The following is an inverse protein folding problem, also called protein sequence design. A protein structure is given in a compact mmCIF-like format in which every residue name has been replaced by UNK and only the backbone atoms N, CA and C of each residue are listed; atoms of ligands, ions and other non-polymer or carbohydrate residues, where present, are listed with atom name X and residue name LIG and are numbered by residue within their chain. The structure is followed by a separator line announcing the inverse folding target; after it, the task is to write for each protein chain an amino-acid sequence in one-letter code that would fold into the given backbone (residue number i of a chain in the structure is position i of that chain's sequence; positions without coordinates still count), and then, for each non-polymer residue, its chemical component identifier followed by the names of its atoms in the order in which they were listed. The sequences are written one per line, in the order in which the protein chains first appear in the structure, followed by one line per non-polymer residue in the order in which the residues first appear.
data_IF_068744389116
#
_entry.id   IF_068744389116
#
_cell.length_a   1.000
_cell.length_b   1.000
_cell.length_c   1.000
_cell.angle_alpha   90.00
_cell.angle_beta   90.00
_cell.angle_gamma   90.00
#
_symmetry.space_group_name_H-M   'P 1'
#
loop_
_entity.id
_entity.type
_entity.pdbx_description
1 polymer ?
#
# COMPACT_ATOMS: atom_id res chain seq x y z
N UNK A 1 -0.37 6.72 -32.79
CA UNK A 1 0.11 6.03 -31.29
C UNK A 1 -0.95 5.32 -30.55
N UNK A 2 -0.90 4.06 -30.28
CA UNK A 2 -2.15 3.18 -30.15
C UNK A 2 -1.89 2.87 -28.57
N UNK A 3 -3.09 3.30 -27.32
CA UNK A 3 -2.82 3.13 -26.02
C UNK A 3 -2.95 2.00 -25.67
N UNK A 4 -2.00 1.24 -24.89
CA UNK A 4 -2.38 0.07 -23.92
C UNK A 4 -3.67 -0.06 -22.88
N UNK A 5 -4.13 -0.36 -22.19
CA UNK A 5 -4.76 -0.39 -21.52
C UNK A 5 -4.68 -1.81 -20.33
N UNK A 6 -4.44 -1.43 -19.17
CA UNK A 6 -3.94 -2.05 -18.05
C UNK A 6 -5.57 -2.38 -17.25
N UNK A 7 -5.83 -4.12 -16.74
CA UNK A 7 -7.12 -3.95 -15.41
C UNK A 7 -6.72 -5.26 -14.27
N UNK A 8 -6.37 -4.19 -13.55
CA UNK A 8 -5.93 -5.02 -12.60
C UNK A 8 -7.03 -5.57 -11.56
N UNK A 9 -6.73 -6.66 -10.87
CA UNK A 9 -7.18 -6.90 -9.32
C UNK A 9 -6.64 -7.82 -8.77
N UNK A 10 -6.80 -7.32 -7.11
CA UNK A 10 -6.09 -6.82 -6.32
C UNK A 10 -6.67 -7.64 -5.18
N UNK A 11 -5.95 -9.25 -4.93
CA UNK A 11 -6.33 -9.38 -3.97
C UNK A 11 -5.25 -9.12 -2.18
N UNK A 12 -6.23 -8.38 -1.18
CA UNK A 12 -5.46 -7.76 -0.51
C UNK A 12 -4.48 -8.76 0.84
N UNK A 13 -5.36 -9.72 1.31
CA UNK A 13 -4.62 -11.02 2.39
C UNK A 13 -3.79 -11.99 1.39
N UNK A 14 -3.51 -12.41 0.44
CA UNK A 14 -1.99 -12.39 0.26
C UNK A 14 -1.14 -11.67 -0.57
N UNK A 15 -1.64 -10.70 -0.85
CA UNK A 15 -0.70 -9.21 -1.67
C UNK A 15 -0.83 -9.76 -3.25
N UNK A 16 -1.54 -10.51 -3.51
CA UNK A 16 -1.40 -11.11 -4.94
C UNK A 16 -2.58 -9.59 -6.02
N UNK A 17 -1.65 -9.50 -7.24
CA UNK A 17 -1.98 -8.52 -8.19
C UNK A 17 -1.97 -9.55 -9.65
N UNK A 18 -3.54 -9.16 -10.07
CA UNK A 18 -3.13 -10.04 -11.51
C UNK A 18 -3.80 -8.49 -12.36
N UNK A 19 -2.88 -9.01 -13.65
CA UNK A 19 -2.88 -7.41 -14.20
C UNK A 19 -3.52 -8.53 -15.74
N UNK A 20 -4.52 -7.86 -16.60
CA UNK A 20 -4.59 -7.76 -17.45
C UNK A 20 -4.46 -7.00 -18.55
N UNK A 21 -3.82 -7.02 -19.67
CA UNK A 21 -3.54 -6.27 -20.46
C UNK A 21 -3.90 -5.96 -21.99
N UNK A 22 -4.81 -5.29 -22.20
CA UNK A 22 -5.56 -4.90 -23.70
C UNK A 22 -5.34 -4.17 -24.33
N UNK A 23 -5.01 -4.30 -26.08
CA UNK A 23 -4.71 -3.01 -27.05
C UNK A 23 -6.37 -2.16 -26.35
N UNK A 24 -5.97 -0.96 -26.89
CA UNK A 24 -7.07 -0.14 -27.01
C UNK A 24 -8.32 -0.31 -28.81
N UNK A 25 -7.17 -0.27 -29.41
CA UNK A 25 -7.78 -0.30 -31.19
C UNK A 25 -7.65 -1.41 -31.35
N UNK A 26 -7.55 -2.72 -30.98
CA UNK A 26 -7.71 -3.55 -31.40
C UNK A 26 -8.47 -4.81 -30.67
N UNK A 27 -8.95 -4.24 -29.41
CA UNK A 27 -9.92 -4.22 -28.05
C UNK A 27 -8.95 -5.75 -27.82
N UNK A 28 -8.34 -6.40 -27.69
CA UNK A 28 -7.73 -7.25 -28.10
C UNK A 28 -6.66 -7.68 -26.59
N UNK A 29 -6.49 -8.76 -25.71
CA UNK A 29 -5.14 -8.82 -25.19
C UNK A 29 -4.33 -9.19 -25.55
N UNK A 30 -3.26 -8.75 -24.98
CA UNK A 30 -1.43 -8.56 -25.60
C UNK A 30 -0.50 -9.31 -25.05
N UNK A 31 0.00 -10.45 -25.72
CA UNK A 31 0.84 -11.62 -25.10
C UNK A 31 2.25 -10.89 -25.15
N UNK A 32 3.27 -11.27 -24.18
CA UNK A 32 4.37 -11.27 -24.43
C UNK A 32 4.87 -9.20 -23.65
N UNK A 33 3.88 -8.71 -23.04
CA UNK A 33 4.09 -7.49 -22.98
C UNK A 33 5.04 -7.55 -21.31
N UNK A 34 5.59 -6.63 -21.41
CA UNK A 34 6.71 -6.97 -20.14
C UNK A 34 5.87 -5.85 -19.00
N UNK A 35 5.89 -6.49 -18.25
CA UNK A 35 5.03 -5.96 -16.67
C UNK A 35 6.14 -6.26 -15.31
N UNK A 36 6.21 -5.10 -14.82
CA UNK A 36 6.74 -4.53 -13.82
C UNK A 36 5.54 -4.27 -12.13
N UNK A 37 5.69 -5.15 -11.37
CA UNK A 37 4.68 -4.42 -10.10
C UNK A 37 5.32 -4.28 -9.45
N UNK A 38 4.75 -3.36 -8.27
CA UNK A 38 5.58 -3.14 -6.79
C UNK A 38 4.33 -2.35 -5.92
N UNK A 39 5.10 -2.99 -4.65
CA UNK A 39 3.85 -2.58 -3.86
C UNK A 39 4.52 -1.52 -3.01
N UNK A 40 3.78 -0.50 -2.62
CA UNK A 40 4.68 1.05 -2.03
C UNK A 40 5.64 0.24 -0.48
N UNK A 41 5.17 -0.38 0.03
CA UNK A 41 6.18 -1.33 0.96
C UNK A 41 7.06 -2.02 0.51
N UNK A 42 7.71 -2.70 -0.39
CA UNK A 42 8.29 -2.71 -1.00
C UNK A 42 9.51 -2.35 -1.66
N UNK A 43 10.61 -3.19 -1.66
CA UNK A 43 11.91 -2.47 -2.07
C UNK A 43 12.58 -2.78 -3.43
N UNK A 44 11.93 -4.21 -3.97
CA UNK A 44 11.94 -5.09 -5.10
C UNK A 44 10.97 -4.86 -5.94
N UNK A 45 11.25 -4.79 -7.40
CA UNK A 45 9.88 -5.02 -7.85
C UNK A 45 9.92 -6.48 -8.33
N UNK A 46 8.56 -7.04 -8.90
CA UNK A 46 8.34 -8.34 -9.65
C UNK A 46 7.89 -8.26 -10.88
N UNK A 47 9.14 -8.46 -12.25
CA UNK A 47 8.98 -8.29 -13.28
C UNK A 47 8.09 -9.64 -14.00
N UNK A 48 7.84 -9.71 -15.06
CA UNK A 48 7.48 -10.73 -16.04
C UNK A 48 7.34 -10.52 -17.35
N UNK A 49 6.07 -11.27 -17.60
CA UNK A 49 5.75 -11.19 -19.40
C UNK A 49 4.35 -11.35 -19.01
N UNK A 50 2.85 -10.88 -19.78
CA UNK A 50 1.92 -11.36 -20.42
C UNK A 50 1.86 -12.95 -20.83
N UNK A 51 0.89 -13.53 -19.95
CA UNK A 51 0.94 -14.87 -21.26
C UNK A 51 0.18 -14.69 -22.54
N UNK A 52 -0.18 -15.82 -23.50
CA UNK A 52 -1.22 -15.59 -24.32
C UNK A 52 -2.54 -15.00 -24.60
N UNK A 53 -2.90 -15.10 -22.99
CA UNK A 53 -3.92 -14.31 -22.71
C UNK A 53 -4.10 -12.91 -22.27
N UNK A 54 -3.06 -12.27 -22.14
CA UNK A 54 -2.65 -10.92 -21.73
C UNK A 54 -2.71 -11.00 -19.94
N UNK A 55 -2.14 -12.26 -19.39
CA UNK A 55 -2.35 -12.20 -18.24
C UNK A 55 -0.76 -12.08 -17.41
N UNK A 56 -0.83 -11.10 -16.60
CA UNK A 56 0.28 -11.09 -15.92
C UNK A 56 0.25 -11.58 -14.38
N UNK A 57 0.41 -12.63 -13.26
CA UNK A 57 0.51 -12.55 -12.26
C UNK A 57 1.95 -12.08 -11.25
N UNK A 58 1.44 -11.32 -10.14
CA UNK A 58 1.93 -10.85 -9.35
C UNK A 58 1.84 -11.24 -7.93
N UNK A 59 2.71 -12.11 -6.85
CA UNK A 59 2.57 -12.62 -5.51
C UNK A 59 3.00 -11.84 -4.67
N UNK A 60 2.88 -11.75 -3.02
CA UNK A 60 3.18 -11.81 -2.23
C UNK A 60 3.78 -9.85 -2.20
N UNK A 61 3.08 -8.98 -2.98
CA UNK A 61 3.28 -7.39 -3.14
C UNK A 61 2.99 -6.81 -1.65
N UNK A 62 3.26 -5.56 -0.84
CA UNK A 62 2.97 -5.72 -0.04
C UNK A 62 3.08 -3.18 0.09
N UNK A 63 1.72 -3.28 0.62
CA UNK A 63 1.76 -1.65 0.10
C UNK A 63 0.71 -1.42 -0.99
N UNK A 64 0.53 -0.48 -1.27
CA UNK A 64 -0.43 0.32 -2.38
C UNK A 64 0.58 -0.45 -3.58
N UNK A 65 -0.02 -0.93 -4.47
CA UNK A 65 0.78 -1.71 -5.40
C UNK A 65 0.50 -0.50 -6.73
N UNK A 66 2.03 -0.82 -7.55
CA UNK A 66 1.93 -0.05 -8.81
C UNK A 66 2.30 -0.82 -9.51
N UNK A 67 1.55 -0.85 -10.82
CA UNK A 67 1.78 -1.67 -11.83
C UNK A 67 2.31 -1.05 -13.38
N UNK A 68 3.05 -1.45 -13.81
CA UNK A 68 3.47 -0.64 -15.34
C UNK A 68 3.59 -1.66 -16.42
N UNK A 69 3.15 -1.79 -17.49
CA UNK A 69 2.95 -2.94 -18.62
C UNK A 69 3.88 -2.43 -19.65
N UNK A 70 5.20 -2.51 -20.62
CA UNK A 70 5.34 -1.96 -21.36
C UNK A 70 5.42 -2.90 -23.18
N UNK A 71 4.75 -2.61 -24.02
CA UNK A 71 5.41 -3.84 -25.22
C UNK A 71 6.70 -3.37 -26.10
N UNK A 72 7.06 -4.65 -26.86
CA UNK A 72 8.29 -3.68 -27.89
C UNK A 72 7.94 -2.65 -28.70
N UNK A 73 6.56 -2.10 -29.12
CA UNK A 73 6.24 -0.88 -29.49
C UNK A 73 6.81 0.16 -28.74
N UNK A 74 7.06 0.13 -27.26
CA UNK A 74 7.13 0.98 -26.64
C UNK A 74 5.85 1.60 -25.95
N UNK A 75 4.73 0.92 -26.03
CA UNK A 75 3.51 1.53 -25.48
C UNK A 75 3.21 0.81 -24.33
N UNK A 76 2.73 2.18 -23.49
CA UNK A 76 2.53 2.27 -21.86
C UNK A 76 1.06 2.10 -21.16
N UNK A 77 1.02 0.99 -20.32
CA UNK A 77 -0.33 1.27 -19.43
C UNK A 77 0.18 1.15 -18.24
N UNK A 78 -0.27 1.96 -17.34
CA UNK A 78 -0.08 2.37 -15.94
C UNK A 78 -1.12 1.85 -14.65
N UNK A 79 -0.98 1.28 -13.64
CA UNK A 79 -2.09 1.19 -12.35
C UNK A 79 -1.70 1.71 -11.66
N UNK A 80 -2.20 2.76 -10.82
CA UNK A 80 -1.85 2.94 -9.34
C UNK A 80 -3.13 2.38 -8.00
N UNK A 81 -2.66 1.38 -7.31
CA UNK A 81 -3.61 0.77 -6.70
C UNK A 81 -3.96 1.65 -5.32
N UNK A 82 -4.90 2.03 -4.55
CA UNK A 82 -5.57 2.78 -3.28
C UNK A 82 -5.44 1.84 -2.79
N UNK A 83 -5.68 0.44 -2.61
CA UNK A 83 -5.60 -0.57 -1.36
C UNK A 83 -4.42 -0.96 -1.20
N UNK A 84 -4.32 -1.34 0.45
CA UNK A 84 -3.21 -1.74 0.93
C UNK A 84 -3.07 -3.18 0.88
N UNK A 85 -1.62 -3.69 0.30
CA UNK A 85 -2.06 -5.53 -0.11
C UNK A 85 -0.93 -5.67 0.97
N UNK A 86 -0.98 -7.36 1.26
CA UNK A 86 0.02 -7.91 1.99
C UNK A 86 -0.66 -7.45 3.52
N UNK A 87 0.27 -7.34 4.61
CA UNK A 87 0.76 -7.91 5.95
C UNK A 87 0.29 -5.78 5.89
N UNK A 88 -0.31 -5.73 6.90
CA UNK A 88 -1.03 -3.99 7.53
C UNK A 88 0.45 -3.11 7.22
N UNK A 89 -0.09 -1.92 7.25
CA UNK A 89 1.47 -0.98 7.45
C UNK A 89 2.07 -0.91 8.70
N UNK A 90 3.13 -0.85 8.82
CA UNK A 90 3.37 -0.57 10.02
C UNK A 90 3.03 0.41 10.89
N UNK A 91 2.95 0.67 11.82
CA UNK A 91 1.84 1.56 12.32
C UNK A 91 0.31 1.70 12.20
N UNK A 92 -0.53 1.06 11.20
CA UNK A 92 -2.12 0.32 11.09
C UNK A 92 -2.03 -0.17 12.42
N UNK A 93 -2.93 0.01 13.59
CA UNK A 93 -3.84 -0.74 14.24
C UNK A 93 -4.10 -1.59 13.68
N UNK A 94 -3.70 -2.83 13.48
CA UNK A 94 -4.10 -4.34 13.17
C UNK A 94 -5.46 -4.32 13.94
N UNK A 95 -6.52 -4.55 12.94
CA UNK A 95 -8.12 -5.01 13.43
C UNK A 95 -7.54 -6.24 14.42
N UNK A 96 -7.48 -6.34 15.55
CA UNK A 96 -7.18 -7.75 16.03
C UNK A 96 -8.71 -8.08 15.86
N UNK A 97 -8.57 -9.36 14.94
CA UNK A 97 -9.85 -10.37 14.93
C UNK A 97 -10.23 -11.01 16.59
N UNK A 98 -11.17 -9.83 17.20
CA UNK A 98 -11.81 -10.33 18.57
C UNK A 98 -12.17 -11.82 17.75
N UNK A 99 -11.18 -12.70 18.31
CA UNK A 99 -11.62 -13.99 18.67
C UNK A 99 -12.76 -13.95 19.37
N UNK A 100 -13.79 -14.97 19.22
CA UNK A 100 -15.33 -15.12 19.69
C UNK A 100 -15.21 -15.76 21.27
N UNK A 101 -14.65 -15.16 22.05
CA UNK A 101 -15.24 -15.31 23.28
C UNK A 101 -16.12 -14.61 23.85
N UNK A 102 -17.07 -15.69 24.03
CA UNK A 102 -18.71 -15.17 24.56
C UNK A 102 -18.28 -15.17 25.96
N UNK A 103 -17.92 -13.37 26.25
CA UNK A 103 -18.37 -13.05 27.59
C UNK A 103 -19.36 -12.51 27.86
N UNK A 104 -20.37 -13.14 27.97
CA UNK A 104 -21.66 -13.07 28.65
C UNK A 104 -22.11 -11.17 29.28
N UNK A 105 -22.33 -10.67 28.53
CA UNK A 105 -22.34 -9.17 29.18
C UNK A 105 -23.51 -9.29 30.39
N UNK A 106 -23.48 -9.00 32.06
CA UNK A 106 -24.15 -8.54 32.78
C UNK A 106 -25.16 -7.80 32.46
N UNK A 107 -26.39 -7.34 31.99
CA UNK A 107 -26.94 -6.00 31.99
C UNK A 107 -26.93 -5.07 33.34
N UNK A 108 -26.13 -3.69 33.19
CA UNK A 108 -26.51 -2.86 33.92
C UNK A 108 -26.64 -1.69 33.64
N UNK A 109 -28.04 -1.01 33.71
CA UNK A 109 -28.10 0.05 33.26
C UNK A 109 -27.34 1.33 33.44
N UNK A 110 -27.71 2.47 32.19
CA UNK A 110 -27.35 3.27 32.44
C UNK A 110 -25.20 4.12 32.11
N UNK A 111 -24.79 3.86 30.99
CA UNK A 111 -24.04 4.86 30.64
C UNK A 111 -24.03 5.85 29.65
N UNK A 112 -23.26 7.02 29.36
CA UNK A 112 -23.71 8.01 29.34
C UNK A 112 -22.83 7.83 27.93
N UNK A 113 -23.80 8.40 26.12
CA UNK A 113 -23.11 8.15 25.30
C UNK A 113 -21.72 7.88 25.01
N UNK A 114 -21.14 7.36 24.10
CA UNK A 114 -19.72 6.89 24.43
C UNK A 114 -19.08 8.27 23.27
N UNK A 115 -18.50 9.27 23.89
CA UNK A 115 -18.68 10.58 23.12
C UNK A 115 -17.46 10.27 22.30
N UNK A 116 -17.62 9.46 20.93
CA UNK A 116 -16.68 9.51 19.81
C UNK A 116 -15.66 10.57 19.62
N UNK A 117 -15.83 11.93 19.99
CA UNK A 117 -15.08 13.08 19.91
C UNK A 117 -14.57 13.26 20.73
N UNK A 118 -14.66 13.24 22.10
CA UNK A 118 -13.16 12.86 23.01
C UNK A 118 -12.25 12.20 23.07
N UNK A 119 -12.50 10.88 22.29
CA UNK A 119 -11.56 9.99 22.33
C UNK A 119 -10.44 10.30 20.91
N UNK A 120 -11.37 11.46 19.64
CA UNK A 120 -10.46 11.55 18.70
C UNK A 120 -9.67 12.96 19.21
N UNK A 121 -10.66 13.74 20.21
CA UNK A 121 -9.42 15.32 20.28
C UNK A 121 -8.76 14.42 21.49
N UNK A 122 -9.15 13.42 22.14
CA UNK A 122 -7.51 12.86 22.96
C UNK A 122 -6.38 12.58 22.16
N UNK A 123 -6.64 11.40 21.08
CA UNK A 123 -5.60 10.94 20.55
C UNK A 123 -5.15 11.86 19.77
N UNK A 124 -6.04 13.10 18.85
CA UNK A 124 -5.05 14.53 18.45
C UNK A 124 -4.45 14.56 19.20
N UNK A 125 -4.44 15.10 20.25
CA UNK A 125 -3.85 16.14 20.97
C UNK A 125 -2.36 15.35 21.96
N UNK A 126 -2.74 13.98 21.85
CA UNK A 126 -1.31 13.14 22.29
C UNK A 126 -0.19 12.69 21.28
N UNK A 127 -0.45 12.76 20.26
CA UNK A 127 0.32 12.54 18.70
C UNK A 127 0.69 14.49 18.19
N UNK A 128 -0.23 15.14 18.39
CA UNK A 128 0.48 16.63 18.20
C UNK A 128 1.85 16.92 19.42
N UNK A 129 1.07 16.91 20.58
CA UNK A 129 2.00 17.07 21.68
C UNK A 129 3.36 16.16 21.59
N UNK A 130 3.40 14.87 20.88
CA UNK A 130 4.39 14.47 21.26
C UNK A 130 5.46 14.47 20.07
N UNK A 131 5.02 15.25 18.88
CA UNK A 131 5.55 15.74 17.76
C UNK A 131 6.59 17.19 17.76
N UNK A 132 5.94 17.62 19.08
CA UNK A 132 6.59 18.93 19.47
C UNK A 132 7.61 18.57 20.19
N UNK A 133 7.55 18.17 21.98
CA UNK A 133 8.62 17.73 22.22
C UNK A 133 9.90 16.98 21.29
N UNK A 134 9.50 15.84 20.31
CA UNK A 134 10.61 15.38 19.39
C UNK A 134 11.25 16.75 18.92
N UNK A 135 10.54 17.55 18.17
CA UNK A 135 11.10 18.77 17.21
C UNK A 135 12.07 19.55 18.31
N UNK A 136 11.27 19.68 19.55
CA UNK A 136 12.12 20.87 20.60
C UNK A 136 13.55 20.10 20.99
N UNK A 137 13.70 18.97 21.40
CA UNK A 137 14.65 18.08 21.77
C UNK A 137 15.39 18.21 20.31
N UNK A 138 15.39 17.79 19.21
CA UNK A 138 16.08 17.99 17.88
C UNK A 138 16.56 19.58 17.68
N UNK A 139 15.62 20.45 17.88
CA UNK A 139 16.09 21.85 17.75
C UNK A 139 17.31 22.05 19.02
N UNK A 140 16.58 21.87 20.51
CA UNK A 140 17.79 22.58 21.16
C UNK A 140 19.08 21.99 21.52
N UNK A 141 19.00 20.32 21.29
CA UNK A 141 20.03 19.27 20.97
C UNK A 141 20.85 19.66 19.61
N UNK A 142 22.24 19.99 20.38
CA UNK A 142 23.77 20.51 19.79
C UNK A 142 23.63 18.88 18.46
N UNK A 143 22.96 19.08 17.85
CA UNK A 143 23.30 17.87 16.39
C UNK A 143 24.44 18.30 15.62
N UNK A 144 25.66 17.73 15.91
CA UNK A 144 26.74 18.26 14.64
C UNK A 144 26.66 17.12 13.81
N UNK A 145 26.57 17.89 12.51
CA UNK A 145 26.15 17.34 10.85
C UNK A 145 27.07 16.10 10.63
N UNK A 146 26.10 15.41 9.70
CA UNK A 146 26.73 14.40 9.31
C UNK A 146 28.22 14.76 8.36
N UNK A 147 29.49 14.36 8.02
CA UNK A 147 30.80 14.41 7.70
C UNK A 147 30.50 13.41 6.58
N UNK A 148 30.75 14.18 5.46
CA UNK A 148 30.52 12.90 4.44
C UNK A 148 31.93 12.52 4.35
N UNK A 149 32.94 11.41 4.26
CA UNK A 149 33.92 10.74 4.21
C UNK A 149 34.24 10.65 2.96
N UNK A 150 34.96 11.51 2.07
CA UNK A 150 35.53 11.07 0.42
C UNK A 150 36.44 10.15 0.53
N UNK A 151 35.86 9.45 -0.10
CA UNK A 151 36.70 7.69 -0.43
C UNK A 151 37.62 8.69 -1.35
N UNK A 152 38.82 7.87 -1.60
CA UNK A 152 40.05 8.57 -2.39
C UNK A 152 40.27 7.15 -3.17
#
# INVERSE_FOLDING_TARGET
MTPLKIEVQEDAASGRVRANVRGVVASRYVADVHVKAIGSADSNFRDGETDLRGIYIADNLRGKATVIARDAEMRYAFYRGEKWLGAPAPGSPTPVKSSTQQHKAPSAKGQPGLDYRQNLQMQNGLIQGGNWGAYDKLRRGQNRGVQIQRVR
#
